data_IF_142518234971
#
_entry.id   IF_142518234971
#
_cell.length_a   1.000
_cell.length_b   1.000
_cell.length_c   1.000
_cell.angle_alpha   90.00
_cell.angle_beta   90.00
_cell.angle_gamma   90.00
#
_symmetry.space_group_name_H-M   'P 1'
#
loop_
_entity.id
_entity.type
_entity.pdbx_description
1 polymer ?
#
# COMPACT_ATOMS: atom_id res chain seq x y z
N UNK A 1 -17.90 -15.35 -1.96
CA UNK A 1 -17.88 -14.67 -3.14
C UNK A 1 -16.51 -13.45 -2.72
N UNK A 2 -15.69 -12.97 -3.04
CA UNK A 2 -14.45 -12.61 -2.67
C UNK A 2 -14.34 -11.10 -3.82
N UNK A 3 -15.26 -10.14 -3.59
CA UNK A 3 -15.48 -9.16 -4.48
C UNK A 3 -14.94 -7.67 -3.81
N UNK A 4 -14.16 -7.74 -2.92
CA UNK A 4 -13.55 -6.32 -2.53
C UNK A 4 -12.70 -6.32 -1.44
N UNK A 5 -12.24 -5.75 -1.30
CA UNK A 5 -10.66 -5.53 -0.42
C UNK A 5 -11.04 -4.07 0.59
N UNK A 6 -9.98 -3.65 1.70
CA UNK A 6 -10.14 -2.63 2.22
C UNK A 6 -8.47 -2.80 2.66
N UNK A 7 -7.50 -1.81 2.41
CA UNK A 7 -6.62 -1.76 3.00
C UNK A 7 -6.33 0.36 3.50
N UNK A 8 -5.62 -0.05 4.65
CA UNK A 8 -5.71 0.97 5.66
C UNK A 8 -3.74 0.76 5.97
N UNK A 9 -2.94 2.06 5.78
CA UNK A 9 -2.10 2.36 6.38
C UNK A 9 -1.64 3.33 7.82
N UNK A 10 -1.04 2.35 8.58
CA UNK A 10 -1.20 2.53 10.35
C UNK A 10 0.14 2.90 10.66
N UNK A 11 0.49 3.90 11.70
CA UNK A 11 1.71 3.42 12.92
C UNK A 11 1.92 2.46 13.44
N UNK A 12 2.83 2.00 14.13
CA UNK A 12 3.35 0.66 14.18
C UNK A 12 2.26 0.14 15.44
N UNK A 13 1.31 1.14 16.03
CA UNK A 13 0.06 0.55 17.06
C UNK A 13 -1.03 -0.56 16.29
N UNK A 14 -1.48 -0.06 14.81
CA UNK A 14 -2.29 -0.58 14.45
C UNK A 14 -3.34 0.50 14.58
N UNK A 15 -3.23 1.38 15.16
CA UNK A 15 -4.67 2.31 15.61
C UNK A 15 -5.27 3.40 14.56
N UNK A 16 -3.82 4.30 14.34
CA UNK A 16 -3.79 6.09 14.10
C UNK A 16 -3.48 5.46 12.25
N UNK A 17 -4.69 6.13 11.84
CA UNK A 17 -4.09 6.19 10.19
C UNK A 17 -2.94 6.92 10.06
N UNK A 18 -2.26 6.80 8.70
CA UNK A 18 -1.22 7.55 8.71
C UNK A 18 -0.64 8.17 7.15
N UNK A 19 -0.47 9.16 6.40
CA UNK A 19 -0.15 9.41 4.81
C UNK A 19 1.29 8.79 5.06
N UNK A 20 1.36 8.21 4.46
CA UNK A 20 3.00 7.73 4.25
C UNK A 20 3.25 8.14 2.95
N UNK A 21 2.60 9.13 1.82
CA UNK A 21 2.89 9.78 0.74
C UNK A 21 3.30 11.15 1.05
N UNK A 22 2.96 11.67 2.35
CA UNK A 22 2.80 13.08 2.76
C UNK A 22 4.36 13.96 2.78
N UNK A 23 5.04 13.10 2.97
CA UNK A 23 6.54 13.41 2.73
C UNK A 23 7.61 12.83 2.21
N UNK A 24 8.46 13.18 1.00
CA UNK A 24 9.37 12.15 0.93
C UNK A 24 10.80 11.67 1.89
N UNK A 25 10.55 12.14 3.32
CA UNK A 25 11.18 11.97 4.79
C UNK A 25 10.65 10.02 4.71
N UNK A 26 9.48 9.83 4.02
CA UNK A 26 9.28 8.54 4.32
C UNK A 26 9.50 7.41 2.86
N UNK A 27 10.72 7.95 2.13
CA UNK A 27 10.74 7.31 1.17
C UNK A 27 10.88 5.84 0.83
N UNK A 28 11.91 5.81 1.92
CA UNK A 28 11.70 3.86 1.92
C UNK A 28 10.86 3.13 2.76
N UNK A 29 10.02 4.15 3.51
CA UNK A 29 8.50 3.10 3.76
C UNK A 29 7.97 2.96 2.35
N UNK A 30 7.62 4.57 1.71
CA UNK A 30 7.15 3.92 0.63
C UNK A 30 7.43 2.85 -0.58
N UNK A 31 8.54 2.89 -0.73
CA UNK A 31 9.64 1.80 -1.66
C UNK A 31 9.03 0.60 -1.04
N UNK A 32 8.85 -0.22 0.38
CA UNK A 32 8.36 -1.26 0.48
C UNK A 32 7.18 -1.11 0.76
N UNK A 33 6.49 -0.39 0.25
CA UNK A 33 4.64 -0.15 0.12
C UNK A 33 4.47 -0.52 -1.48
N UNK A 34 5.44 -0.01 -2.35
CA UNK A 34 5.08 -0.18 -3.72
C UNK A 34 5.42 -1.77 -3.67
N UNK A 35 6.56 -2.24 -3.30
CA UNK A 35 7.58 -3.59 -3.59
C UNK A 35 6.13 -4.46 -3.39
N UNK A 36 5.34 -4.35 -1.96
CA UNK A 36 4.61 -5.29 -1.60
C UNK A 36 3.33 -5.46 -2.23
N UNK A 37 2.95 -4.07 -3.01
CA UNK A 37 1.52 -3.99 -3.89
C UNK A 37 1.91 -4.55 -5.64
N UNK A 38 3.43 -4.29 -5.75
CA UNK A 38 3.50 -4.56 -6.95
C UNK A 38 3.61 -6.16 -7.06
N UNK A 39 3.72 -7.00 -5.78
CA UNK A 39 4.19 -8.20 -5.57
C UNK A 39 2.44 -8.96 -5.73
N UNK A 40 1.30 -8.12 -5.73
CA UNK A 40 0.38 -8.57 -5.33
C UNK A 40 -0.38 -8.24 -7.25
N UNK A 41 -0.15 -7.45 -7.77
CA UNK A 41 -0.18 -6.82 -8.97
C UNK A 41 0.52 -8.26 -9.86
N UNK A 42 1.92 -8.96 -9.79
CA UNK A 42 2.50 -9.97 -10.04
C UNK A 42 1.67 -11.38 -10.35
N UNK A 43 1.22 -11.12 -9.00
CA UNK A 43 0.41 -12.87 -8.53
C UNK A 43 -0.91 -12.52 -9.28
N UNK A 44 -1.73 -11.73 -9.83
CA UNK A 44 -2.61 -11.30 -10.63
C UNK A 44 -3.82 -11.13 -9.09
N UNK A 45 -3.53 -10.60 -8.01
CA UNK A 45 -4.67 -10.24 -7.37
C UNK A 45 -4.93 -8.78 -7.52
N UNK A 46 -4.01 -8.02 -8.30
CA UNK A 46 -4.43 -6.71 -8.52
C UNK A 46 -4.03 -6.34 -9.98
N UNK A 47 -4.39 -5.14 -10.17
CA UNK A 47 -3.87 -4.80 -11.73
C UNK A 47 -3.65 -3.38 -10.96
N UNK A 48 -2.41 -2.78 -11.56
CA UNK A 48 -1.95 -1.40 -11.61
C UNK A 48 -2.78 -1.16 -12.89
N UNK A 49 -3.36 0.08 -12.90
CA UNK A 49 -3.91 1.27 -13.95
C UNK A 49 -2.59 2.46 -13.51
N UNK A 50 -1.93 3.31 -14.95
CA UNK A 50 -1.65 4.44 -14.83
C UNK A 50 -2.55 5.18 -15.20
N UNK A 51 -2.81 6.41 -14.34
CA UNK A 51 -3.51 7.89 -14.60
C UNK A 51 -2.77 8.41 -15.54
#
# INVERSE_FOLDING_TARGET
NLSGVKINITDKSGLRLVNIFKSEDNHIIQEKFYFLMDSLVERGIFTKQEQ
#
